data_IF_529849453874
#
_entry.id   IF_529849453874
#
_cell.length_a   1.000
_cell.length_b   1.000
_cell.length_c   1.000
_cell.angle_alpha   90.00
_cell.angle_beta   90.00
_cell.angle_gamma   90.00
#
_symmetry.space_group_name_H-M   'P 1'
#
loop_
_entity.id
_entity.type
_entity.pdbx_description
1 polymer ?
#
# COMPACT_ATOMS: atom_id res chain seq x y z
N UNK A 1 8.26 3.70 -16.19
CA UNK A 1 8.79 4.22 -15.43
C UNK A 1 8.64 3.40 -13.88
N UNK A 2 9.58 2.81 -13.53
CA UNK A 2 9.61 2.04 -12.22
C UNK A 2 9.76 2.91 -11.53
N UNK A 3 8.44 3.15 -10.52
CA UNK A 3 8.41 3.48 -9.03
C UNK A 3 9.29 2.96 -8.06
N UNK A 4 9.81 3.87 -7.24
CA UNK A 4 10.56 3.04 -5.52
C UNK A 4 9.75 2.58 -4.92
N UNK A 5 9.85 1.55 -4.27
CA UNK A 5 9.04 0.98 -3.15
C UNK A 5 8.73 1.76 -2.05
N UNK A 6 9.42 3.07 -1.52
CA UNK A 6 8.95 4.10 -0.99
C UNK A 6 7.37 5.12 -1.45
N UNK A 7 7.70 5.48 -2.22
CA UNK A 7 6.60 5.86 -3.51
C UNK A 7 5.36 4.67 -3.36
N UNK A 8 5.61 3.68 -3.33
CA UNK A 8 4.76 2.42 -3.67
C UNK A 8 3.96 2.41 -2.34
N UNK A 9 4.68 2.50 -1.21
CA UNK A 9 4.70 2.68 0.18
C UNK A 9 3.41 4.07 0.80
N UNK A 10 3.94 5.39 0.25
CA UNK A 10 3.18 6.26 0.40
C UNK A 10 1.76 6.41 -0.10
N UNK A 11 1.96 5.45 -1.66
CA UNK A 11 0.53 5.53 -2.23
C UNK A 11 -0.25 4.57 -1.78
N UNK A 12 -0.11 3.59 -1.15
CA UNK A 12 -0.67 2.59 -0.15
C UNK A 12 -1.38 3.07 0.77
N UNK A 13 -0.87 3.84 1.69
CA UNK A 13 -0.97 4.42 2.77
C UNK A 13 -1.84 4.99 2.98
N UNK A 14 -1.53 6.15 1.89
CA UNK A 14 -2.87 7.26 1.29
C UNK A 14 -4.04 6.68 0.99
N UNK A 15 -4.26 5.42 0.23
CA UNK A 15 -5.77 4.42 -0.21
C UNK A 15 -6.34 3.82 1.46
N UNK A 16 -5.17 3.63 2.12
CA UNK A 16 -5.32 3.02 3.30
C UNK A 16 -6.06 4.02 4.67
N UNK A 17 -6.00 5.14 4.59
CA UNK A 17 -6.38 6.12 5.45
C UNK A 17 -7.64 6.68 4.63
N UNK A 18 -7.84 6.90 3.32
CA UNK A 18 -8.73 7.18 2.27
C UNK A 18 -10.13 6.39 3.11
N UNK A 19 -9.73 4.85 3.15
CA UNK A 19 -10.59 3.98 3.43
C UNK A 19 -11.59 4.30 5.10
N UNK A 20 -10.10 4.68 5.83
CA UNK A 20 -10.28 4.44 7.38
C UNK A 20 -11.12 5.82 7.81
N UNK A 21 -10.57 7.08 6.88
CA UNK A 21 -10.84 8.43 7.65
C UNK A 21 -11.92 9.14 6.81
N UNK A 22 -11.70 8.69 5.07
CA UNK A 22 -12.73 9.95 4.19
C UNK A 22 -11.19 10.94 3.45
N UNK A 23 -10.83 11.19 4.22
CA UNK A 23 -9.81 12.07 3.67
C UNK A 23 -9.04 12.69 4.39
N UNK A 24 -7.74 12.45 3.17
CA UNK A 24 -6.05 12.55 3.64
C UNK A 24 -5.50 13.84 3.56
N UNK A 25 -4.44 14.32 4.50
CA UNK A 25 -3.67 15.31 4.54
C UNK A 25 -2.30 14.87 4.53
N UNK A 26 -0.61 15.70 4.24
CA UNK A 26 0.20 15.02 4.32
C UNK A 26 0.28 15.04 5.71
N UNK A 27 0.02 15.48 7.00
CA UNK A 27 0.60 15.30 8.06
C UNK A 27 -0.77 14.12 9.03
N UNK A 28 -1.04 13.68 8.10
CA UNK A 28 -2.18 11.84 8.48
C UNK A 28 -1.31 11.11 7.95
N UNK A 29 -0.65 11.09 6.77
CA UNK A 29 1.01 10.32 6.29
C UNK A 29 1.76 10.49 7.59
N UNK A 30 2.03 11.48 7.57
CA UNK A 30 3.88 11.32 8.80
C UNK A 30 3.55 11.14 9.91
N UNK A 31 2.02 10.95 10.40
CA UNK A 31 1.83 10.04 12.00
C UNK A 31 1.58 8.54 11.63
N UNK A 32 0.81 8.15 10.71
CA UNK A 32 0.94 6.99 10.36
C UNK A 32 1.98 6.28 9.93
N UNK A 33 2.79 6.62 8.74
CA UNK A 33 4.47 6.29 9.15
C UNK A 33 5.38 6.15 9.88
N UNK A 34 5.03 7.39 11.16
CA UNK A 34 6.33 7.72 11.40
C UNK A 34 7.45 8.52 11.00
N UNK A 35 7.05 9.12 10.10
CA UNK A 35 8.30 10.25 9.61
C UNK A 35 7.87 11.60 9.71
N UNK A 36 8.90 12.39 9.26
CA UNK A 36 8.95 14.03 9.44
C UNK A 36 8.01 14.72 8.89
N UNK A 37 7.45 15.69 9.14
CA UNK A 37 6.12 16.01 8.37
C UNK A 37 7.33 16.73 6.96
N UNK A 38 8.70 17.27 7.04
CA UNK A 38 9.54 17.58 6.03
C UNK A 38 9.54 16.94 5.17
N UNK A 39 9.82 15.39 5.51
CA UNK A 39 9.72 14.18 4.45
C UNK A 39 8.87 14.09 3.96
N UNK A 40 7.95 13.88 4.23
CA UNK A 40 6.38 13.64 3.73
C UNK A 40 5.63 14.95 2.89
N UNK A 41 6.25 16.21 3.15
CA UNK A 41 6.34 17.10 2.35
C UNK A 41 7.03 17.31 0.74
N UNK A 42 7.79 16.33 0.88
CA UNK A 42 8.83 16.42 0.08
C UNK A 42 8.34 15.34 -0.97
N UNK A 43 7.64 13.85 -0.22
CA UNK A 43 7.44 12.94 -1.14
C UNK A 43 6.47 13.26 -1.74
N UNK A 44 5.33 13.83 -0.95
CA UNK A 44 4.14 14.50 -1.60
C UNK A 44 4.15 15.16 -2.71
N UNK A 45 5.11 16.06 -2.83
CA UNK A 45 5.54 17.13 -3.61
C UNK A 45 6.03 16.25 -5.08
N UNK A 46 6.83 15.07 -4.90
CA UNK A 46 7.15 14.52 -5.91
C UNK A 46 5.90 13.31 -6.93
N UNK A 47 5.02 12.64 -5.53
CA UNK A 47 4.16 12.28 -6.23
C UNK A 47 3.11 13.16 -7.06
N UNK A 48 3.03 14.43 -6.37
CA UNK A 48 2.15 15.17 -7.45
C UNK A 48 2.99 15.71 -9.12
N UNK A 49 3.81 16.13 -8.77
CA UNK A 49 4.72 16.08 -9.48
C UNK A 49 4.29 15.09 -10.92
N UNK A 50 4.63 13.96 -10.77
CA UNK A 50 4.44 12.81 -11.57
C UNK A 50 3.34 12.28 -11.76
N UNK A 51 2.47 13.20 -11.60
CA UNK A 51 0.95 12.95 -11.72
C UNK A 51 0.37 12.04 -11.13
N UNK A 52 0.70 11.11 -10.17
CA UNK A 52 0.38 10.02 -8.81
C UNK A 52 -1.00 10.60 -7.91
N UNK A 53 -0.96 11.87 -7.70
CA UNK A 53 -1.45 12.77 -6.83
C UNK A 53 -2.12 13.97 -7.12
N UNK A 54 -3.00 14.13 -6.48
CA UNK A 54 -3.75 15.88 -6.40
C UNK A 54 -3.48 16.47 -5.00
N UNK A 55 -3.83 17.81 -4.98
CA UNK A 55 -4.06 18.44 -3.75
C UNK A 55 -4.38 19.35 -3.93
N UNK A 56 -5.56 19.77 -3.17
CA UNK A 56 -6.36 20.92 -2.74
C UNK A 56 -5.95 22.19 -1.76
N UNK A 57 -6.32 23.46 -2.48
CA UNK A 57 -5.93 24.41 -1.75
C UNK A 57 -5.72 24.39 -0.30
N UNK A 58 -6.56 23.21 0.19
CA UNK A 58 -6.93 23.53 1.59
C UNK A 58 -5.60 21.97 2.40
N UNK A 59 -4.63 21.14 1.26
CA UNK A 59 -4.22 20.86 1.44
C UNK A 59 -4.59 19.16 1.47
N UNK A 60 -5.72 18.96 1.34
CA UNK A 60 -6.52 17.30 0.68
C UNK A 60 -5.65 16.94 -0.23
N UNK A 61 -5.62 15.68 -0.02
CA UNK A 61 -4.68 14.34 -1.24
C UNK A 61 -5.79 13.69 -1.84
N UNK A 62 -5.24 13.79 -2.96
CA UNK A 62 -6.10 12.80 -4.35
C UNK A 62 -5.65 12.12 -4.85
N UNK A 63 -5.73 10.64 -4.46
CA UNK A 63 -5.04 9.91 -5.89
C UNK A 63 -5.37 9.95 -7.42
N UNK A 64 -4.89 10.12 -8.07
CA UNK A 64 -5.35 10.27 -9.44
C UNK A 64 -5.32 9.01 -9.84
N UNK A 65 -5.64 8.20 -10.80
CA UNK A 65 -5.74 7.42 -11.71
C UNK A 65 -4.63 6.43 -11.94
N UNK A 66 -3.21 7.38 -11.57
CA UNK A 66 -2.23 6.22 -12.12
C UNK A 66 -1.81 6.09 -10.62
N UNK A 67 -1.65 6.70 -9.47
CA UNK A 67 -1.54 6.62 -7.97
C UNK A 67 -2.38 5.51 -7.86
N UNK A 68 -3.62 5.57 -7.91
CA UNK A 68 -5.20 4.61 -7.31
C UNK A 68 -4.88 2.87 -7.84
N UNK A 69 -4.04 2.93 -9.09
CA UNK A 69 -3.55 1.73 -9.95
C UNK A 69 -2.57 0.77 -8.86
N UNK A 70 -1.37 1.99 -8.71
CA UNK A 70 -0.45 1.65 -7.55
C UNK A 70 -0.71 0.94 -6.10
N UNK A 71 -1.63 2.06 -5.74
CA UNK A 71 -2.17 1.92 -4.27
C UNK A 71 -3.08 0.48 -4.37
N UNK A 72 -3.79 0.42 -5.46
CA UNK A 72 -4.58 -0.70 -5.49
C UNK A 72 -3.82 -2.31 -5.65
N UNK A 73 -2.98 -2.19 -6.14
CA UNK A 73 -2.05 -3.70 -6.31
C UNK A 73 -1.09 -3.56 -5.76
N UNK A 74 -1.07 -3.03 -4.33
CA UNK A 74 0.21 -3.02 -3.28
C UNK A 74 -0.98 -3.58 -2.44
N UNK A 75 -1.65 -2.78 -2.06
CA UNK A 75 -3.01 -3.04 -1.05
C UNK A 75 -3.61 -4.29 -1.44
N UNK A 76 -3.95 -4.51 -2.34
CA UNK A 76 -4.15 -5.80 -2.45
C UNK A 76 -3.33 -6.76 -2.57
N UNK A 77 -1.84 -6.71 -2.69
CA UNK A 77 -1.11 -7.89 -2.42
C UNK A 77 -0.62 -7.92 -0.78
N UNK A 78 -0.78 -6.50 0.08
CA UNK A 78 -0.94 -6.71 1.36
C UNK A 78 -1.89 -7.52 1.72
N UNK A 79 -2.98 -7.46 1.71
CA UNK A 79 -3.99 -8.04 2.17
C UNK A 79 -3.88 -9.65 2.31
N UNK A 80 -3.91 -9.92 1.10
CA UNK A 80 -4.02 -11.80 0.55
C UNK A 80 -2.30 -12.19 0.89
N UNK A 81 -1.39 -11.47 0.99
CA UNK A 81 -0.24 -11.93 1.58
C UNK A 81 -0.07 -12.43 2.94
N UNK A 82 -0.94 -11.33 3.43
CA UNK A 82 -0.82 -11.18 5.19
C UNK A 82 -2.10 -12.38 5.30
N UNK A 83 -3.18 -12.76 4.59
CA UNK A 83 -4.07 -13.85 4.79
C UNK A 83 -3.23 -15.44 4.68
N UNK A 84 -2.48 -15.03 3.64
CA UNK A 84 -2.18 -16.55 2.95
C UNK A 84 -1.11 -17.00 4.65
N UNK A 85 -0.31 -15.99 4.92
CA UNK A 85 0.43 -16.12 6.38
C UNK A 85 0.07 -16.51 7.81
N UNK A 86 -1.40 -16.01 7.78
CA UNK A 86 -2.43 -16.42 8.63
C UNK A 86 -2.53 -17.54 8.50
N UNK A 87 -2.84 -18.23 7.70
CA UNK A 87 -3.47 -19.15 6.90
C UNK A 87 -2.19 -20.33 7.45
N UNK A 88 -0.90 -20.02 7.04
CA UNK A 88 0.08 -20.94 7.84
C UNK A 88 0.37 -20.81 9.06
N UNK A 89 -0.59 -20.33 9.95
CA UNK A 89 -0.68 -20.05 11.22
C UNK A 89 0.60 -19.33 12.24
N UNK A 90 1.39 -18.22 10.72
CA UNK A 90 1.47 -16.65 11.63
C UNK A 90 0.71 -16.48 12.22
N UNK A 91 1.18 -15.25 13.40
CA UNK A 91 0.28 -14.48 14.25
C UNK A 91 0.10 -13.25 13.54
N UNK A 92 -1.49 -12.99 13.31
CA UNK A 92 -1.97 -11.88 12.29
C UNK A 92 -0.86 -10.61 12.20
N UNK A 93 -0.08 -10.47 13.56
CA UNK A 93 0.26 -8.62 13.80
C UNK A 93 2.03 -9.60 12.90
N UNK A 94 2.77 -10.70 12.95
CA UNK A 94 3.74 -10.77 12.30
C UNK A 94 3.52 -11.14 10.88
N UNK A 95 2.26 -11.64 10.47
CA UNK A 95 2.21 -11.52 9.05
C UNK A 95 1.87 -10.50 8.08
N UNK A 96 1.36 -9.54 8.79
CA UNK A 96 1.20 -8.50 8.59
C UNK A 96 2.59 -7.32 8.26
N UNK A 97 3.29 -7.64 8.92
CA UNK A 97 4.84 -6.87 9.33
C UNK A 97 5.55 -7.34 8.14
N UNK A 98 5.61 -9.04 7.76
CA UNK A 98 5.89 -9.97 6.66
C UNK A 98 5.70 -9.27 5.61
N UNK A 99 4.50 -9.41 5.19
CA UNK A 99 3.56 -8.72 3.81
C UNK A 99 4.18 -7.42 3.75
N UNK A 100 4.07 -7.20 4.36
CA UNK A 100 4.68 -4.92 4.17
C UNK A 100 5.90 -5.28 3.21
N UNK A 101 6.96 -5.98 3.78
CA UNK A 101 8.00 -6.15 3.53
C UNK A 101 7.87 -6.97 1.95
N UNK A 102 7.70 -8.33 2.11
CA UNK A 102 7.83 -8.63 0.63
C UNK A 102 6.88 -8.19 -0.24
N UNK A 103 5.98 -7.52 -0.42
CA UNK A 103 4.66 -7.63 -1.06
C UNK A 103 5.48 -6.70 -2.51
N UNK A 104 6.77 -5.73 -2.09
CA UNK A 104 7.34 -4.99 -3.04
C UNK A 104 8.39 -5.98 -4.28
N UNK A 105 8.83 -7.23 -3.36
CA UNK A 105 10.02 -7.67 -3.92
C UNK A 105 9.47 -8.89 -4.48
N UNK A 106 8.36 -9.23 -4.47
CA UNK A 106 7.61 -10.63 -5.62
C UNK A 106 7.44 -10.43 -6.73
N UNK A 107 7.86 -11.11 -7.32
CA UNK A 107 7.02 -11.12 -9.27
C UNK A 107 5.79 -11.45 -9.02
N UNK A 108 5.40 -10.92 -10.41
CA UNK A 108 3.55 -11.43 -10.63
C UNK A 108 3.72 -12.78 -10.41
N UNK A 109 4.22 -13.46 -11.26
CA UNK A 109 4.12 -14.70 -11.28
C UNK A 109 4.08 -15.58 -9.92
N UNK A 110 5.22 -15.12 -8.82
CA UNK A 110 5.10 -16.07 -8.08
C UNK A 110 4.07 -15.78 -6.56
N UNK A 111 3.57 -14.36 -7.12
CA UNK A 111 2.67 -13.77 -6.57
C UNK A 111 0.95 -14.45 -6.51
N UNK A 112 1.22 -14.74 -7.93
CA UNK A 112 -0.21 -15.17 -8.25
C UNK A 112 -0.22 -16.77 -8.09
N UNK A 113 0.62 -17.42 -8.13
CA UNK A 113 0.98 -19.04 -7.86
C UNK A 113 0.57 -19.01 -6.67
N UNK A 114 1.29 -17.88 -5.31
CA UNK A 114 0.73 -18.34 -3.61
C UNK A 114 -0.66 -17.80 -3.58
N UNK A 115 -1.63 -17.25 -4.31
CA UNK A 115 -2.78 -16.78 -4.16
C UNK A 115 -3.60 -18.16 -4.44
N UNK A 116 -3.17 -18.80 -6.01
CA UNK A 116 -4.40 -19.81 -6.73
C UNK A 116 -3.92 -20.86 -5.52
N UNK A 117 -2.76 -21.03 -5.19
CA UNK A 117 -2.58 -22.46 -4.03
C UNK A 117 -3.27 -21.94 -2.69
N UNK A 118 -3.78 -20.78 -1.73
CA UNK A 118 -4.41 -20.41 -0.94
C UNK A 118 -5.54 -20.61 -1.57
N UNK A 119 -6.01 -20.44 -2.14
CA UNK A 119 -7.89 -20.37 -3.05
C UNK A 119 -8.06 -21.72 -2.92
N UNK A 120 -6.92 -22.59 -3.70
CA UNK A 120 -7.73 -24.22 -3.71
C UNK A 120 -7.46 -24.81 -2.44
N UNK A 121 -6.56 -24.54 -1.69
CA UNK A 121 -6.22 -25.36 -0.16
C UNK A 121 -7.59 -25.15 0.40
N UNK A 122 -8.47 -23.68 0.71
CA UNK A 122 -9.55 -23.38 1.02
C UNK A 122 -10.59 -23.99 0.16
N UNK A 123 -10.98 -23.81 -0.74
CA UNK A 123 -11.91 -24.35 -1.28
C UNK A 123 -12.10 -25.81 -1.30
N UNK A 124 -11.15 -26.48 -0.97
CA UNK A 124 -10.83 -28.10 -0.55
C UNK A 124 -10.88 -28.74 0.73
N UNK A 125 -11.60 -27.79 2.03
CA UNK A 125 -12.07 -27.88 3.21
C UNK A 125 -13.41 -28.14 3.37
#
# INVERSE_FOLDING_TARGET
MNIHESAEDYLEKILMLQEKKGSVRSIDIAVAMGFSKPSVSVAMKNLRENGYISMDPDGFIKLETPGMEIAQRIYGRHRALTAFFVALGVDPDIAARDACKVEHDLSEETYRKMIDFAEKSTQNK
#
